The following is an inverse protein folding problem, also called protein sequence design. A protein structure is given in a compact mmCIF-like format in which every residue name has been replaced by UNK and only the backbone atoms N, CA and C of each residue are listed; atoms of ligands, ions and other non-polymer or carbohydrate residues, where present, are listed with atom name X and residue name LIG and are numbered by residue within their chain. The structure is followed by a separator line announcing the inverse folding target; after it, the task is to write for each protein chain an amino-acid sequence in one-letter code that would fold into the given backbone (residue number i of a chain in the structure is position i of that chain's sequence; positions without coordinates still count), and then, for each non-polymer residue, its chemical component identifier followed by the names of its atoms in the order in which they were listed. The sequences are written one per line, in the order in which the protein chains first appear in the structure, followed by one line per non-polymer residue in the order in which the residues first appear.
data_IF_304268620593
#
_entry.id   IF_304268620593
#
_cell.length_a   1.000
_cell.length_b   1.000
_cell.length_c   1.000
_cell.angle_alpha   90.00
_cell.angle_beta   90.00
_cell.angle_gamma   90.00
#
_symmetry.space_group_name_H-M   'P 1'
#
loop_
_entity.id
_entity.type
_entity.pdbx_description
1 polymer ?
#
# COMPACT_ATOMS: atom_id res chain seq x y z
N UNK A 1 17.24 7.62 17.60
CA UNK A 1 16.64 8.44 18.82
C UNK A 1 15.85 9.12 18.21
N UNK A 2 13.94 8.92 18.84
CA UNK A 2 13.65 7.96 19.45
C UNK A 2 12.35 7.44 18.71
N UNK A 3 12.24 6.52 18.50
CA UNK A 3 10.99 5.87 17.99
C UNK A 3 9.95 5.22 18.58
N UNK A 4 10.08 5.91 20.15
CA UNK A 4 8.68 6.09 21.03
C UNK A 4 9.14 7.53 21.58
N UNK A 5 7.81 8.19 21.06
CA UNK A 5 7.60 9.76 21.80
C UNK A 5 6.68 9.24 22.93
N UNK A 6 6.64 10.03 23.74
CA UNK A 6 5.80 9.77 25.12
C UNK A 6 4.52 10.30 25.15
N UNK A 7 3.23 9.47 25.01
CA UNK A 7 2.07 9.76 24.54
C UNK A 7 1.00 10.84 24.78
N UNK A 8 2.47 11.67 25.54
CA UNK A 8 1.76 13.21 25.72
C UNK A 8 1.62 14.31 24.92
N UNK A 9 3.17 13.69 23.94
CA UNK A 9 3.45 14.77 22.96
C UNK A 9 1.97 14.77 21.41
N UNK A 10 1.66 13.50 21.36
CA UNK A 10 0.59 12.77 20.37
C UNK A 10 -0.52 13.76 20.05
N UNK A 11 -1.23 13.65 21.98
CA UNK A 11 -2.68 14.44 22.30
C UNK A 11 -2.66 15.71 21.68
N UNK A 12 -1.45 16.81 21.78
CA UNK A 12 -1.28 17.99 21.77
C UNK A 12 -1.44 18.17 19.89
N UNK A 13 -0.57 17.50 19.34
CA UNK A 13 -0.74 17.36 17.86
C UNK A 13 -2.44 17.17 17.21
N UNK A 14 -2.23 15.44 17.54
CA UNK A 14 -3.84 15.38 17.42
C UNK A 14 -4.74 16.16 17.15
N UNK A 15 -4.99 16.87 18.39
CA UNK A 15 -6.31 17.91 18.75
C UNK A 15 -6.00 18.94 18.13
N UNK A 16 -5.00 19.74 17.55
CA UNK A 16 -4.66 20.81 16.63
C UNK A 16 -5.21 20.06 15.29
N UNK A 17 -4.63 19.15 14.78
CA UNK A 17 -5.28 18.19 13.27
C UNK A 17 -6.18 18.00 13.66
N UNK A 18 -7.44 17.33 14.45
CA UNK A 18 -8.90 17.88 14.17
C UNK A 18 -9.44 18.62 14.62
N UNK A 19 -8.80 19.72 14.98
CA UNK A 19 -9.65 21.18 14.67
C UNK A 19 -9.50 21.80 13.74
N UNK A 20 -8.23 21.68 13.06
CA UNK A 20 -7.93 22.25 11.83
C UNK A 20 -8.70 21.78 10.67
N UNK A 21 -8.85 19.95 10.79
CA UNK A 21 -9.73 19.32 9.53
C UNK A 21 -11.34 19.83 9.74
N UNK A 22 -11.50 20.02 11.35
CA UNK A 22 -13.10 20.14 11.27
C UNK A 22 -13.36 21.51 11.11
N UNK A 23 -12.63 22.74 10.90
CA UNK A 23 -12.57 24.07 10.64
C UNK A 23 -12.24 23.95 8.92
N UNK A 24 -11.51 23.60 8.75
CA UNK A 24 -11.33 23.39 7.37
C UNK A 24 -11.85 22.79 6.16
N UNK A 25 -12.22 21.41 6.20
CA UNK A 25 -12.52 20.93 5.32
C UNK A 25 -14.02 20.40 5.50
N UNK A 26 -15.06 20.33 4.71
CA UNK A 26 -16.45 20.30 4.44
C UNK A 26 -16.31 18.56 5.05
N UNK A 27 -15.91 17.81 4.39
CA UNK A 27 -16.09 16.45 4.20
C UNK A 27 -15.55 15.96 6.56
N UNK A 28 -14.52 17.18 7.42
CA UNK A 28 -14.42 16.81 8.29
C UNK A 28 -15.19 17.33 9.21
N UNK A 29 -15.95 18.44 8.48
CA UNK A 29 -16.84 19.61 9.49
C UNK A 29 -18.00 18.78 9.80
N UNK A 30 -18.18 18.32 8.60
CA UNK A 30 -19.65 17.36 8.67
C UNK A 30 -19.28 15.58 10.16
N UNK A 31 -18.74 15.07 9.35
CA UNK A 31 -17.82 14.14 10.20
C UNK A 31 -17.68 14.54 11.69
N UNK A 32 -17.38 15.26 12.30
CA UNK A 32 -16.92 15.80 13.39
C UNK A 32 -18.05 16.62 14.23
N UNK A 33 -19.54 17.22 12.99
CA UNK A 33 -20.00 18.32 13.61
C UNK A 33 -20.16 17.76 15.66
N UNK A 34 -20.44 16.57 15.89
CA UNK A 34 -20.71 16.88 17.53
C UNK A 34 -19.57 17.05 18.23
N UNK A 35 -18.29 16.89 17.70
CA UNK A 35 -17.38 16.06 18.68
C UNK A 35 -16.59 17.68 18.89
N UNK A 36 -16.38 18.19 20.33
CA UNK A 36 -15.55 19.77 20.76
C UNK A 36 -14.06 19.55 20.51
N UNK A 37 -13.73 20.06 19.74
CA UNK A 37 -11.97 20.02 19.18
C UNK A 37 -11.39 20.66 20.93
N UNK A 38 -11.94 21.62 21.96
CA UNK A 38 -11.41 21.96 22.50
C UNK A 38 -11.25 20.29 24.18
N UNK A 39 -10.23 20.21 24.63
CA UNK A 39 -10.02 19.28 25.59
C UNK A 39 -9.17 18.56 24.96
N UNK A 40 -8.33 17.47 25.96
CA UNK A 40 -7.33 16.18 25.44
C UNK A 40 -8.22 15.10 24.69
N UNK A 41 -8.72 15.60 23.19
CA UNK A 41 -9.15 13.66 22.65
C UNK A 41 -8.44 12.98 22.24
N UNK A 42 -9.06 11.83 22.49
CA UNK A 42 -8.71 10.27 22.00
C UNK A 42 -9.06 9.98 20.90
N UNK A 43 -8.38 8.96 19.94
CA UNK A 43 -8.81 8.36 18.85
C UNK A 43 -10.04 7.66 18.98
N UNK A 44 -10.84 7.33 20.03
CA UNK A 44 -11.98 6.09 20.39
C UNK A 44 -12.97 7.60 20.69
N UNK A 45 -12.83 8.87 20.47
CA UNK A 45 -14.00 9.78 20.20
C UNK A 45 -14.08 10.02 19.22
N UNK A 46 -13.23 9.86 18.21
CA UNK A 46 -13.38 10.22 16.63
C UNK A 46 -14.09 8.77 15.48
N UNK A 47 -14.99 9.39 15.14
CA UNK A 47 -15.49 8.49 14.19
C UNK A 47 -14.16 7.84 13.09
N UNK A 48 -14.89 6.54 12.93
CA UNK A 48 -13.65 5.97 11.57
C UNK A 48 -14.27 6.69 10.49
N UNK A 49 -12.85 6.61 9.35
CA UNK A 49 -13.40 7.44 8.11
C UNK A 49 -13.98 6.11 7.18
N UNK A 50 -15.49 6.42 6.71
CA UNK A 50 -16.00 5.68 5.75
C UNK A 50 -14.99 6.21 4.35
N UNK A 51 -14.29 4.87 3.73
CA UNK A 51 -13.52 5.14 2.72
C UNK A 51 -14.05 5.32 1.65
N UNK A 52 -15.20 4.94 1.33
CA UNK A 52 -16.13 5.49 0.17
C UNK A 52 -16.65 6.34 0.22
N UNK A 53 -17.14 6.71 1.65
CA UNK A 53 -17.78 8.59 1.81
C UNK A 53 -16.70 9.52 1.18
N UNK A 54 -15.65 9.07 2.31
CA UNK A 54 -14.14 10.47 1.76
C UNK A 54 -13.84 9.94 0.15
N UNK A 55 -13.56 9.04 -0.72
CA UNK A 55 -13.45 9.49 -1.81
C UNK A 55 -14.55 9.46 -2.76
N UNK A 56 -15.53 9.74 -2.46
CA UNK A 56 -16.87 10.00 -3.08
C UNK A 56 -16.73 11.71 -3.00
N UNK A 57 -16.77 11.79 -1.48
CA UNK A 57 -16.61 13.52 -1.32
C UNK A 57 -15.37 14.40 -2.18
N UNK A 58 -14.47 13.77 -2.22
CA UNK A 58 -13.71 14.55 -2.77
C UNK A 58 -13.44 13.97 -4.22
N UNK A 59 -14.15 13.04 -5.12
CA UNK A 59 -14.38 13.10 -6.53
C UNK A 59 -15.77 14.40 -6.68
N UNK A 60 -16.74 14.25 -5.87
CA UNK A 60 -17.65 15.96 -6.17
C UNK A 60 -16.84 16.97 -5.78
N UNK A 61 -15.84 17.59 -5.08
CA UNK A 61 -14.96 17.91 -5.09
C UNK A 61 -13.52 18.22 -4.11
N UNK A 62 -12.37 17.92 -4.89
CA UNK A 62 -10.95 17.88 -4.03
C UNK A 62 -10.97 18.67 -3.05
N UNK A 63 -11.39 19.50 -2.91
CA UNK A 63 -11.82 20.59 -1.46
C UNK A 63 -12.39 20.12 -0.49
N UNK A 64 -12.97 19.11 -0.53
CA UNK A 64 -14.06 18.77 -0.01
C UNK A 64 -13.21 18.35 1.86
N UNK A 65 -12.06 17.50 1.39
CA UNK A 65 -11.41 16.40 1.85
C UNK A 65 -9.77 17.51 2.51
N UNK A 66 -9.63 18.77 1.97
CA UNK A 66 -8.69 19.11 2.12
C UNK A 66 -8.68 20.59 3.57
N UNK A 67 -7.57 20.69 4.11
CA UNK A 67 -7.78 22.02 4.69
C UNK A 67 -7.19 23.06 4.22
N UNK A 68 -6.36 23.44 3.13
CA UNK A 68 -6.03 24.35 2.46
C UNK A 68 -6.26 24.14 0.80
N UNK A 69 -6.37 24.97 -0.04
CA UNK A 69 -6.05 24.79 -1.60
C UNK A 69 -4.56 24.31 -1.69
N UNK A 70 -4.25 23.74 -2.37
CA UNK A 70 -2.49 23.85 -2.85
C UNK A 70 -2.16 24.62 -3.52
N UNK A 71 -1.50 25.44 -2.73
CA UNK A 71 -0.09 26.25 -4.00
C UNK A 71 1.30 26.29 -3.67
N UNK A 72 1.74 25.14 -3.19
CA UNK A 72 3.27 24.24 -2.84
C UNK A 72 3.23 22.76 -3.18
N UNK A 73 4.45 22.37 -3.16
CA UNK A 73 4.54 20.78 -3.08
C UNK A 73 4.32 19.87 -4.35
N UNK A 74 3.92 18.93 -4.10
CA UNK A 74 3.31 17.54 -5.17
C UNK A 74 2.05 17.40 -4.64
N UNK A 75 1.64 16.88 -6.51
CA UNK A 75 0.45 16.01 -5.89
C UNK A 75 1.15 14.78 -6.92
N UNK A 76 0.00 13.35 -6.19
CA UNK A 76 0.75 11.82 -6.31
C UNK A 76 -0.39 11.39 -6.53
N UNK A 77 -0.30 10.48 -7.11
CA UNK A 77 -1.28 9.18 -7.45
C UNK A 77 -1.30 8.34 -6.29
N UNK A 78 -2.78 7.85 -5.72
CA UNK A 78 -2.46 6.63 -4.93
C UNK A 78 -2.91 5.51 -5.80
N UNK A 79 -2.43 4.36 -4.19
CA UNK A 79 -1.85 2.52 -5.26
C UNK A 79 -3.06 2.25 -5.45
N UNK A 80 -4.45 2.54 -4.69
CA UNK A 80 -5.95 2.25 -5.01
C UNK A 80 -6.85 3.04 -5.53
N UNK A 81 -6.84 3.38 -6.66
CA UNK A 81 -8.16 3.78 -7.32
C UNK A 81 -9.25 3.19 -7.76
N UNK A 82 -10.19 4.12 -7.63
CA UNK A 82 -11.32 2.97 -7.66
C UNK A 82 -11.97 3.21 -8.99
N UNK A 83 -11.68 3.01 -9.78
CA UNK A 83 -11.49 3.44 -11.94
C UNK A 83 -10.98 4.98 -12.23
N UNK A 84 -12.04 6.17 -11.31
CA UNK A 84 -11.87 7.38 -11.21
C UNK A 84 -10.08 7.47 -10.37
N UNK A 85 -9.13 7.97 -10.78
CA UNK A 85 -7.81 8.43 -10.45
C UNK A 85 -8.18 9.23 -9.56
N UNK A 86 -7.52 8.81 -7.57
CA UNK A 86 -7.33 9.72 -7.00
C UNK A 86 -5.87 10.09 -6.60
N UNK A 87 -6.19 11.23 -6.33
CA UNK A 87 -4.75 12.18 -5.74
C UNK A 87 -4.83 12.28 -4.76
N UNK A 88 -2.96 12.56 -4.05
CA UNK A 88 -3.29 13.28 -2.76
C UNK A 88 -2.36 14.34 -2.73
N UNK A 89 -2.09 15.42 -2.13
CA UNK A 89 -1.67 16.63 -2.15
C UNK A 89 -0.51 16.49 -0.70
N UNK A 90 0.89 16.66 -1.40
CA UNK A 90 1.50 17.40 -0.34
C UNK A 90 1.98 18.50 -0.23
N UNK A 91 2.01 19.26 1.25
CA UNK A 91 2.60 20.75 0.76
C UNK A 91 3.99 20.60 0.28
N UNK A 92 4.61 21.48 0.60
CA UNK A 92 6.39 21.12 0.94
C UNK A 92 6.88 21.17 2.56
N UNK A 93 6.03 21.49 3.42
CA UNK A 93 6.54 21.04 4.43
C UNK A 93 6.32 20.22 4.80
N UNK A 94 5.38 19.25 4.68
CA UNK A 94 4.79 17.93 4.62
C UNK A 94 5.46 17.07 3.89
N UNK A 95 6.34 17.64 2.74
CA UNK A 95 7.17 16.55 1.86
C UNK A 95 8.00 16.32 2.50
N UNK A 96 8.94 17.42 3.10
CA UNK A 96 10.05 17.75 3.66
C UNK A 96 10.32 16.98 5.18
N UNK A 97 8.94 16.86 5.69
CA UNK A 97 8.58 15.91 7.03
C UNK A 97 9.03 14.56 6.69
N UNK A 98 8.21 14.08 5.30
CA UNK A 98 7.35 12.64 5.00
C UNK A 98 9.32 12.25 4.96
N UNK A 99 10.35 13.14 3.90
CA UNK A 99 11.56 12.49 3.17
C UNK A 99 12.29 12.33 4.20
N UNK A 100 12.26 13.14 5.51
CA UNK A 100 12.90 13.00 6.71
C UNK A 100 12.60 11.76 7.17
N UNK A 101 11.76 11.13 7.58
CA UNK A 101 10.95 9.83 7.93
C UNK A 101 11.24 8.96 6.87
N UNK A 102 11.18 8.90 5.90
CA UNK A 102 11.51 7.88 4.71
C UNK A 102 13.10 7.40 4.50
N UNK A 103 14.00 9.01 5.31
CA UNK A 103 15.15 8.44 5.36
C UNK A 103 15.60 7.85 6.80
N UNK A 104 15.12 8.02 7.50
CA UNK A 104 15.05 7.44 8.88
C UNK A 104 14.84 6.16 9.08
N UNK A 105 13.74 5.70 7.79
CA UNK A 105 13.44 4.31 7.54
C UNK A 105 14.85 3.49 6.21
N UNK A 106 15.50 4.34 5.60
CA UNK A 106 16.38 3.98 4.87
C UNK A 106 17.54 3.31 5.97
N UNK A 107 18.00 3.94 6.90
CA UNK A 107 18.81 3.71 7.92
C UNK A 107 18.46 2.69 8.77
N UNK A 108 17.32 2.57 9.09
CA UNK A 108 16.71 1.40 9.78
C UNK A 108 16.88 -0.07 9.08
N UNK A 109 16.69 -0.04 7.64
CA UNK A 109 16.12 -1.11 6.51
C UNK A 109 18.14 -1.77 6.17
N UNK A 110 18.79 -1.18 6.59
CA UNK A 110 20.47 -1.32 6.65
C UNK A 110 21.25 -0.06 5.41
N UNK A 111 20.89 0.83 5.11
CA UNK A 111 21.36 1.57 4.52
C UNK A 111 22.66 2.60 5.51
N UNK A 112 24.08 2.49 4.75
CA UNK A 112 25.34 3.23 5.60
C UNK A 112 25.80 4.24 4.77
N UNK A 113 26.73 4.97 5.56
CA UNK A 113 27.42 5.68 5.05
C UNK A 113 28.16 5.49 3.41
N UNK A 114 28.09 6.06 2.46
CA UNK A 114 28.77 5.46 1.26
C UNK A 114 28.12 4.58 0.48
N UNK A 115 27.45 4.06 0.69
CA UNK A 115 26.42 3.62 -0.40
C UNK A 115 25.72 3.97 -1.43
N UNK A 116 25.61 3.50 -2.42
CA UNK A 116 25.72 3.82 -3.76
C UNK A 116 24.37 3.24 -3.84
N UNK A 117 23.36 3.78 -4.19
CA UNK A 117 21.90 3.73 -3.78
C UNK A 117 20.93 3.45 -5.41
N UNK A 118 20.43 2.03 -5.74
CA UNK A 118 19.93 2.16 -7.00
C UNK A 118 18.63 2.40 -6.61
N UNK A 119 18.16 3.39 -6.88
CA UNK A 119 16.42 3.57 -6.97
C UNK A 119 15.71 2.85 -8.44
N UNK A 120 15.28 1.83 -8.22
CA UNK A 120 14.38 0.87 -9.12
C UNK A 120 13.22 1.16 -8.82
N UNK A 121 12.45 2.25 -8.20
CA UNK A 121 10.58 2.93 -8.10
C UNK A 121 10.34 2.50 -9.50
N UNK A 122 9.24 2.94 -9.64
CA UNK A 122 8.31 3.78 -11.06
C UNK A 122 8.14 5.14 -10.50
N UNK A 123 8.79 5.27 -11.73
CA UNK A 123 9.29 6.90 -12.15
C UNK A 123 7.96 7.54 -13.24
N UNK A 124 7.62 8.44 -12.78
CA UNK A 124 6.59 9.12 -13.81
C UNK A 124 4.96 8.94 -13.22
N UNK A 125 4.06 9.49 -13.94
CA UNK A 125 3.12 8.91 -14.23
C UNK A 125 2.30 9.05 -12.58
N UNK A 126 2.53 10.22 -12.26
CA UNK A 126 2.62 10.82 -10.57
C UNK A 126 2.57 9.47 -9.40
N UNK A 127 3.69 8.49 -9.56
CA UNK A 127 3.90 7.53 -8.85
C UNK A 127 4.85 8.52 -7.71
N UNK A 128 4.38 8.01 -6.66
CA UNK A 128 5.08 8.60 -5.42
C UNK A 128 6.58 8.40 -4.98
N UNK A 129 6.47 6.69 -5.35
CA UNK A 129 7.68 6.02 -5.01
C UNK A 129 9.53 6.57 -5.12
N UNK A 130 9.36 6.39 -6.69
CA UNK A 130 10.92 6.91 -7.43
C UNK A 130 11.17 8.60 -6.33
N UNK A 131 10.19 9.55 -6.85
CA UNK A 131 10.22 10.57 -6.50
C UNK A 131 10.75 10.95 -4.80
N UNK A 132 9.84 9.84 -4.06
CA UNK A 132 9.91 10.44 -2.94
C UNK A 132 11.28 9.37 -1.89
N UNK A 133 11.77 8.75 -2.52
CA UNK A 133 13.02 8.17 -2.21
C UNK A 133 14.22 8.78 -3.27
N UNK A 134 14.08 9.89 -4.00
CA UNK A 134 14.78 10.76 -4.61
C UNK A 134 15.17 11.48 -3.38
N UNK A 135 13.99 12.43 -2.83
CA UNK A 135 14.09 13.25 -1.81
C UNK A 135 14.52 12.59 -0.52
N UNK A 136 14.15 11.30 0.20
CA UNK A 136 14.59 10.57 1.09
C UNK A 136 16.44 10.61 0.93
N UNK A 137 16.50 9.72 0.02
CA UNK A 137 18.44 10.03 0.12
C UNK A 137 19.07 11.38 0.16
N UNK A 138 18.88 11.94 -0.19
CA UNK A 138 18.97 13.60 -0.34
C UNK A 138 18.38 13.91 1.20
N UNK A 139 17.82 13.58 2.12
CA UNK A 139 17.17 13.80 3.30
C UNK A 139 18.43 13.10 4.26
N UNK A 140 19.32 12.18 3.75
CA UNK A 140 20.02 11.66 5.01
C UNK A 140 21.04 11.99 5.72
N UNK A 141 21.09 11.92 7.09
CA UNK A 141 22.44 12.85 7.41
C UNK A 141 23.78 12.08 7.34
N UNK A 142 23.84 11.09 6.57
CA UNK A 142 25.09 10.50 6.05
C UNK A 142 25.50 10.20 4.43
N UNK A 143 26.52 10.47 4.67
CA UNK A 143 26.65 10.70 2.66
C UNK A 143 26.06 9.21 1.92
N UNK A 144 25.37 9.37 0.91
CA UNK A 144 25.35 8.46 -0.15
C UNK A 144 25.27 8.90 -1.34
N UNK A 145 25.24 7.99 -2.60
CA UNK A 145 25.23 8.47 -4.01
C UNK A 145 23.56 7.66 -4.63
N UNK A 146 23.24 9.15 -5.09
CA UNK A 146 21.97 8.57 -5.65
C UNK A 146 22.19 7.81 -7.30
N UNK A 147 21.43 7.02 -7.46
CA UNK A 147 21.65 6.42 -9.09
C UNK A 147 19.74 5.85 -8.94
N UNK A 148 19.39 6.89 -10.14
CA UNK A 148 18.26 7.02 -10.48
C UNK A 148 17.68 6.21 -11.54
N UNK A 149 17.66 4.92 -11.45
CA UNK A 149 17.85 4.05 -12.84
C UNK A 149 16.09 3.83 -13.10
N UNK A 150 15.24 3.63 -12.46
CA UNK A 150 13.57 3.26 -12.46
C UNK A 150 13.33 2.15 -12.53
N UNK A 151 12.46 1.85 -12.44
CA UNK A 151 11.63 0.21 -12.51
C UNK A 151 11.30 -0.53 -13.51
N UNK A 152 10.65 0.63 -14.71
CA UNK A 152 11.06 -0.20 -16.35
C UNK A 152 11.22 -0.50 -17.31
N UNK A 153 12.95 0.14 -16.63
CA UNK A 153 13.84 0.03 -17.77
C UNK A 153 13.81 -1.24 -17.70
N UNK A 154 14.50 -2.01 -19.26
CA UNK A 154 14.69 -3.39 -19.85
C UNK A 154 15.63 -4.16 -18.65
N UNK A 155 15.82 -4.97 -18.02
CA UNK A 155 16.26 -5.53 -17.45
C UNK A 155 17.71 -6.03 -17.39
N UNK A 156 18.25 -5.86 -18.71
CA UNK A 156 19.35 -5.91 -19.06
C UNK A 156 19.91 -4.71 -18.93
N UNK A 157 19.57 -3.49 -19.21
CA UNK A 157 19.87 -2.20 -19.12
C UNK A 157 20.21 -1.87 -17.27
N UNK A 158 18.91 -2.37 -16.72
CA UNK A 158 19.05 -1.82 -15.15
C UNK A 158 20.28 -3.09 -14.87
N UNK A 159 20.79 -4.53 -15.29
CA UNK A 159 21.75 -5.10 -14.66
C UNK A 159 23.33 -4.35 -15.28
N UNK A 160 23.63 -4.23 -16.49
CA UNK A 160 24.24 -2.65 -16.81
C UNK A 160 24.69 -2.06 -15.76
N UNK A 161 24.04 -1.06 -15.73
CA UNK A 161 23.41 -0.09 -14.90
C UNK A 161 23.90 -0.21 -13.30
N UNK A 162 23.64 -1.16 -12.84
CA UNK A 162 23.92 -1.56 -11.44
C UNK A 162 25.94 -2.00 -11.35
N UNK A 163 26.46 -2.85 -12.11
CA UNK A 163 27.61 -2.92 -12.67
C UNK A 163 28.19 -1.36 -12.86
N UNK A 164 27.73 -0.39 -13.69
CA UNK A 164 28.62 0.47 -14.56
C UNK A 164 29.05 1.74 -13.27
N UNK A 165 27.57 1.44 -12.53
CA UNK A 165 27.16 2.68 -11.57
C UNK A 165 27.83 1.95 -10.23
N UNK A 166 28.22 0.53 -10.01
CA UNK A 166 28.76 -0.13 -8.68
C UNK A 166 27.69 0.12 -7.65
N UNK A 167 26.13 -0.09 -8.14
CA UNK A 167 25.62 -0.01 -6.62
C UNK A 167 25.78 -0.87 -5.65
N UNK A 168 25.68 -0.54 -4.12
CA UNK A 168 25.72 -1.10 -3.46
C UNK A 168 25.00 -1.46 -1.97
N UNK A 169 23.49 -0.57 -2.37
CA UNK A 169 22.38 -0.83 -2.30
C UNK A 169 21.01 -0.56 -3.23
N UNK A 170 20.04 -1.28 -2.81
CA UNK A 170 19.05 -1.02 -3.85
C UNK A 170 17.45 -0.69 -3.45
N UNK A 171 16.85 0.01 -3.74
CA UNK A 171 15.70 0.52 -3.58
C UNK A 171 14.34 0.03 -4.83
N UNK A 172 13.89 -0.69 -4.51
CA UNK A 172 12.96 -0.77 -5.37
C UNK A 172 11.28 -1.67 -4.89
N UNK A 173 10.37 -2.19 -5.89
CA UNK A 173 9.74 -3.22 -5.66
C UNK A 173 10.06 -4.66 -5.60
N UNK A 174 9.22 -5.29 -5.21
CA UNK A 174 9.83 -7.20 -5.51
C UNK A 174 9.54 -7.14 -6.78
N UNK A 175 8.73 -7.02 -7.10
CA UNK A 175 8.45 -7.45 -8.78
C UNK A 175 9.44 -6.83 -10.05
N UNK A 176 9.97 -5.72 -9.34
CA UNK A 176 11.09 -4.92 -10.51
C UNK A 176 12.18 -5.97 -10.27
N UNK A 177 12.27 -6.45 -8.71
CA UNK A 177 13.83 -7.44 -8.39
C UNK A 177 13.43 -8.38 -9.16
N UNK A 178 12.25 -8.84 -8.87
CA UNK A 178 12.23 -10.56 -9.67
C UNK A 178 12.49 -10.41 -10.85
N UNK A 179 11.95 -9.43 -11.65
CA UNK A 179 11.88 -9.43 -13.01
C UNK A 179 13.54 -9.51 -13.78
N UNK A 180 14.46 -8.55 -12.79
CA UNK A 180 15.95 -8.63 -12.67
C UNK A 180 16.53 -10.38 -12.56
N UNK A 181 15.99 -10.58 -11.72
CA UNK A 181 16.29 -12.28 -11.39
C UNK A 181 16.25 -12.90 -12.75
N UNK A 182 14.75 -12.82 -13.04
CA UNK A 182 14.91 -13.89 -14.31
C UNK A 182 15.50 -13.39 -15.72
N UNK A 183 16.22 -12.34 -15.99
CA UNK A 183 17.07 -11.85 -16.44
C UNK A 183 18.81 -12.84 -16.17
N UNK A 184 18.97 -12.10 -15.06
CA UNK A 184 20.13 -12.94 -14.53
C UNK A 184 20.68 -14.02 -14.18
N UNK A 185 19.03 -15.16 -13.81
CA UNK A 185 19.57 -16.39 -13.36
C UNK A 185 20.02 -17.07 -14.48
N UNK A 186 19.53 -17.56 -16.09
CA UNK A 186 19.80 -17.87 -16.87
C UNK A 186 21.50 -17.36 -16.99
N UNK A 187 21.84 -16.27 -17.26
CA UNK A 187 23.13 -16.18 -17.12
C UNK A 187 24.31 -16.22 -15.92
N UNK A 188 24.12 -16.86 -14.99
CA UNK A 188 24.89 -17.09 -13.45
C UNK A 188 25.45 -15.66 -12.84
N UNK A 189 24.60 -14.54 -13.26
CA UNK A 189 24.48 -13.50 -12.93
C UNK A 189 24.35 -12.61 -11.69
N UNK A 190 25.16 -12.16 -11.15
CA UNK A 190 25.06 -11.39 -9.15
C UNK A 190 25.13 -9.92 -9.13
N UNK A 191 25.10 -9.86 -8.36
CA UNK A 191 25.43 -8.40 -7.27
C UNK A 191 26.23 -8.61 -5.97
N UNK A 192 26.82 -9.39 -5.82
CA UNK A 192 27.52 -9.63 -4.27
C UNK A 192 27.92 -7.89 -3.75
N UNK A 193 28.42 -7.02 -4.64
CA UNK A 193 28.30 -5.76 -3.90
C UNK A 193 27.54 -5.39 -3.39
N UNK A 194 26.24 -5.42 -3.61
CA UNK A 194 25.17 -5.07 -3.19
C UNK A 194 25.14 -5.78 -1.49
N UNK A 195 24.58 -4.95 -0.83
CA UNK A 195 24.73 -5.42 0.90
C UNK A 195 23.49 -5.04 1.54
N UNK A 196 22.60 -3.65 0.71
CA UNK A 196 21.48 -3.54 1.35
C UNK A 196 20.40 -3.43 0.55
N UNK A 197 19.11 -4.03 0.11
CA UNK A 197 17.83 -4.50 -0.24
C UNK A 197 16.46 -3.85 0.22
N UNK A 198 16.17 -2.90 -0.09
CA UNK A 198 15.38 -2.24 1.23
C UNK A 198 13.69 -1.67 -0.24
N UNK A 199 12.74 -2.62 0.06
CA UNK A 199 11.36 -2.84 -0.77
C UNK A 199 10.40 -2.33 -0.24
N UNK A 200 9.80 -1.95 -0.85
CA UNK A 200 8.30 -1.27 -0.48
C UNK A 200 6.94 -1.18 -1.43
N UNK A 201 5.90 -0.88 -1.06
CA UNK A 201 4.93 -0.91 -1.61
C UNK A 201 4.15 -2.24 -2.61
N UNK A 202 4.74 -3.88 -1.62
CA UNK A 202 4.08 -4.70 -2.01
C UNK A 202 4.64 -6.02 -0.98
N UNK A 203 3.77 -6.76 -0.87
CA UNK A 203 3.91 -8.32 0.11
C UNK A 203 5.50 -8.68 -0.36
N UNK A 204 5.85 -9.67 0.52
CA UNK A 204 7.36 -10.15 0.17
C UNK A 204 6.96 -11.97 0.24
N UNK A 205 6.73 -12.39 -0.90
CA UNK A 205 6.68 -13.91 -0.10
C UNK A 205 8.25 -15.01 -0.49
N UNK A 206 8.16 -15.89 0.62
CA UNK A 206 9.03 -16.95 0.29
C UNK A 206 9.47 -17.64 -0.99
N UNK A 207 9.05 -17.59 -2.44
CA UNK A 207 9.74 -17.98 -3.51
C UNK A 207 10.52 -16.60 -4.08
N UNK A 208 9.75 -15.56 -3.67
CA UNK A 208 10.72 -14.14 -3.70
C UNK A 208 11.97 -13.66 -3.14
N UNK A 209 12.14 -14.43 -1.38
CA UNK A 209 13.15 -14.26 -1.42
C UNK A 209 14.21 -15.13 -1.73
N UNK A 210 13.63 -16.45 -1.81
CA UNK A 210 15.18 -17.02 -2.71
C UNK A 210 15.22 -16.45 -3.83
N UNK A 211 14.47 -16.34 -4.78
CA UNK A 211 15.03 -15.41 -6.08
C UNK A 211 16.24 -14.21 -5.66
N UNK A 212 15.53 -13.42 -4.61
CA UNK A 212 16.47 -11.95 -4.24
C UNK A 212 18.16 -12.36 -3.67
N UNK A 213 18.04 -13.89 -2.83
CA UNK A 213 18.86 -14.05 -2.08
C UNK A 213 20.10 -14.47 -2.96
N UNK A 214 19.19 -15.09 -4.29
CA UNK A 214 20.23 -15.70 -5.49
C UNK A 214 20.98 -14.35 -5.99
N UNK A 215 20.04 -13.47 -6.24
CA UNK A 215 20.68 -12.29 -7.11
C UNK A 215 21.59 -11.24 -6.24
N UNK A 216 21.39 -11.19 -4.75
CA UNK A 216 22.27 -9.91 -3.99
C UNK A 216 22.39 -11.19 -2.89
N UNK A 217 23.60 -12.24 -2.94
CA UNK A 217 24.01 -12.83 -2.07
C UNK A 217 24.30 -12.55 -0.95
N UNK A 218 25.18 -11.31 -0.60
CA UNK A 218 25.35 -10.71 0.35
C UNK A 218 24.37 -9.18 1.42
N UNK A 219 23.35 -9.25 0.34
CA UNK A 219 22.24 -8.40 1.16
C UNK A 219 22.05 -8.86 2.20
N UNK A 220 20.93 -7.77 3.15
CA UNK A 220 20.18 -7.40 3.64
C UNK A 220 18.84 -7.19 3.19
N UNK A 221 17.93 -8.02 3.03
CA UNK A 221 16.29 -7.59 2.91
C UNK A 221 15.88 -7.17 3.50
N UNK A 222 15.08 -6.04 3.27
CA UNK A 222 13.92 -5.54 4.75
C UNK A 222 13.21 -4.58 4.07
N UNK A 223 12.13 -4.68 4.37
CA UNK A 223 11.10 -3.45 3.97
C UNK A 223 11.60 -1.99 4.14
N UNK A 224 11.80 -0.79 3.16
CA UNK A 224 11.67 0.60 3.42
C UNK A 224 11.35 1.32 4.25
N UNK A 225 10.02 1.09 4.21
CA UNK A 225 8.86 1.78 4.86
C UNK A 225 7.23 1.03 4.83
N UNK A 226 6.65 0.80 5.74
CA UNK A 226 5.02 0.81 5.69
C UNK A 226 4.53 2.12 5.55
N UNK A 227 3.36 2.32 4.53
CA UNK A 227 2.90 3.35 4.50
C UNK A 227 1.84 3.44 2.87
N UNK A 228 1.06 4.65 2.82
CA UNK A 228 0.43 4.71 1.42
C UNK A 228 0.91 6.31 1.04
N UNK A 229 0.38 6.21 -0.10
CA UNK A 229 0.33 8.20 -0.61
C UNK A 229 -0.56 9.15 -0.26
N UNK A 230 -1.79 8.15 0.08
CA UNK A 230 -2.53 9.23 0.93
C UNK A 230 -2.67 8.70 2.30
N UNK A 231 -2.54 7.60 3.15
CA UNK A 231 -2.20 7.18 4.39
C UNK A 231 -0.46 8.43 4.58
N UNK A 232 -0.08 8.41 3.73
CA UNK A 232 1.55 9.13 4.83
C UNK A 232 2.57 7.74 4.74
N UNK A 233 3.61 8.18 5.24
CA UNK A 233 4.42 7.11 5.88
C UNK A 233 4.07 6.75 7.37
N UNK A 234 3.98 5.34 7.72
CA UNK A 234 3.39 4.92 8.92
C UNK A 234 4.26 4.24 9.89
N UNK A 235 4.98 3.13 9.40
CA UNK A 235 6.00 2.52 9.92
C UNK A 235 7.20 1.82 9.32
N UNK A 236 8.48 1.35 9.56
CA UNK A 236 9.57 0.77 9.28
C UNK A 236 9.75 -0.61 9.17
N UNK A 237 10.65 -1.18 8.63
CA UNK A 237 11.14 -2.34 9.01
C UNK A 237 11.50 -2.42 10.69
N UNK A 238 10.72 -3.64 11.06
CA UNK A 238 11.08 -3.65 13.09
C UNK A 238 12.36 -4.26 13.09
N UNK A 239 12.77 -5.07 12.04
CA UNK A 239 14.87 -5.69 11.97
C UNK A 239 14.58 -6.94 11.81
N UNK A 240 13.69 -7.50 12.30
CA UNK A 240 13.28 -9.19 12.45
C UNK A 240 13.56 -9.44 11.26
N UNK A 241 13.56 -10.84 11.36
CA UNK A 241 13.64 -12.05 10.63
C UNK A 241 12.56 -12.27 9.67
N UNK A 242 11.05 -11.70 10.24
CA UNK A 242 9.88 -11.80 9.32
C UNK A 242 9.64 -10.30 8.32
N UNK A 243 10.14 -10.38 7.18
CA UNK A 243 9.56 -8.81 6.80
C UNK A 243 8.59 -8.06 6.48
N UNK A 244 7.16 -8.96 7.26
CA UNK A 244 5.72 -8.29 7.54
C UNK A 244 6.21 -7.66 8.97
N UNK A 245 7.04 -7.82 9.45
CA UNK A 245 6.84 -6.59 10.97
C UNK A 245 7.37 -5.21 10.82
N UNK A 246 6.76 -4.21 11.16
CA UNK A 246 6.70 -3.28 10.99
C UNK A 246 6.78 -2.51 11.97
N UNK A 247 7.68 -1.77 12.57
CA UNK A 247 7.13 -0.28 14.07
C UNK A 247 7.40 0.43 13.43
N UNK A 248 6.00 1.39 14.25
CA UNK A 248 5.70 2.37 14.12
C UNK A 248 6.17 4.10 14.23
N UNK A 249 6.20 4.50 13.26
CA UNK A 249 7.01 5.97 13.56
C UNK A 249 6.20 6.65 14.59
N UNK A 250 6.36 5.78 15.59
CA UNK A 250 5.30 7.26 16.72
C UNK A 250 5.30 8.63 16.46
N UNK A 251 6.39 9.72 16.45
CA UNK A 251 6.43 10.55 15.26
C UNK A 251 5.61 11.34 14.33
N UNK A 252 4.85 10.07 13.35
CA UNK A 252 4.27 10.85 12.59
C UNK A 252 2.57 10.49 12.81
N UNK A 253 2.93 8.89 13.27
CA UNK A 253 1.55 8.20 12.70
C UNK A 253 0.96 7.62 14.37
N UNK A 254 -0.41 7.58 14.54
CA UNK A 254 -0.90 6.64 15.13
C UNK A 254 -1.51 5.33 15.04
N UNK A 255 -1.31 4.05 15.14
CA UNK A 255 -2.14 3.04 14.16
C UNK A 255 -3.41 2.52 15.54
N UNK A 256 -3.94 1.71 14.67
CA UNK A 256 -5.06 1.33 15.45
C UNK A 256 -4.76 -0.09 14.74
N UNK A 257 -5.33 -1.13 15.25
CA UNK A 257 -5.88 -2.64 14.64
C UNK A 257 -7.14 -2.67 14.99
N UNK A 258 -8.00 -3.00 14.39
CA UNK A 258 -9.89 -2.79 14.49
C UNK A 258 -10.29 -4.28 14.44
N UNK A 259 -10.98 -5.02 15.04
CA UNK A 259 -11.48 -5.82 15.09
C UNK A 259 -13.36 -5.88 15.26
N UNK A 260 -14.25 -6.49 14.49
CA UNK A 260 -15.59 -6.78 14.67
C UNK A 260 -15.75 -7.55 15.58
N UNK A 261 -16.46 -6.69 16.86
CA UNK A 261 -17.23 -7.17 18.07
C UNK A 261 -18.23 -6.95 18.27
N UNK A 262 -19.56 -8.21 17.26
CA UNK A 262 -20.82 -7.67 17.38
C UNK A 262 -21.13 -7.00 16.64
N UNK A 263 -20.56 -7.12 14.96
CA UNK A 263 -20.58 -5.53 14.40
C UNK A 263 -20.22 -4.39 14.65
N UNK A 264 -19.60 -4.00 15.43
CA UNK A 264 -18.21 -2.74 15.79
C UNK A 264 -17.14 -2.95 15.88
N UNK A 265 -16.54 -2.29 14.97
CA UNK A 265 -15.21 -1.99 14.93
C UNK A 265 -14.29 -1.76 16.03
N UNK A 266 -13.87 -2.32 16.98
CA UNK A 266 -13.30 -1.65 18.42
C UNK A 266 -11.88 -1.95 18.08
N UNK A 267 -10.63 -0.84 18.79
CA UNK A 267 -9.29 -1.58 18.58
C UNK A 267 -9.10 -2.54 19.46
N UNK A 268 -8.37 -3.55 18.79
CA UNK A 268 -7.71 -4.47 19.82
C UNK A 268 -6.10 -4.26 20.65
N UNK A 269 -6.19 -4.69 21.61
CA UNK A 269 -5.07 -4.69 22.36
C UNK A 269 -4.19 -6.13 22.27
N UNK A 270 -4.62 -7.05 22.29
CA UNK A 270 -4.56 -8.44 21.89
C UNK A 270 -3.21 -8.93 21.03
N UNK A 271 -2.34 -9.35 21.12
CA UNK A 271 -1.32 -9.91 20.15
C UNK A 271 -1.89 -11.06 19.42
N UNK A 272 -1.29 -10.91 18.10
CA UNK A 272 -1.85 -12.17 17.49
C UNK A 272 -3.20 -12.48 17.03
N UNK A 273 -4.12 -11.10 17.05
CA UNK A 273 -5.47 -11.07 16.85
C UNK A 273 -5.62 -10.12 15.39
N UNK A 274 -6.07 -10.59 14.41
CA UNK A 274 -5.61 -10.12 13.30
C UNK A 274 -6.97 -9.13 13.01
N UNK A 275 -6.79 -7.98 12.79
CA UNK A 275 -7.60 -7.10 12.81
C UNK A 275 -7.79 -6.34 11.13
N UNK A 276 -8.18 -5.20 10.47
CA UNK A 276 -8.34 -4.07 10.27
C UNK A 276 -7.16 -2.42 10.34
N UNK A 277 -6.52 -2.53 9.58
CA UNK A 277 -5.09 -1.25 10.10
C UNK A 277 -5.66 0.17 9.44
N UNK A 278 -5.61 0.83 10.83
CA UNK A 278 -6.20 2.14 11.15
C UNK A 278 -5.00 3.06 11.05
N UNK A 279 -4.82 4.01 10.38
CA UNK A 279 -3.72 5.43 10.52
C UNK A 279 -4.42 6.31 11.20
N UNK A 280 -3.84 7.47 12.08
CA UNK A 280 -3.97 8.82 12.52
C UNK A 280 -2.90 9.28 11.33
N UNK A 281 -2.35 10.04 10.47
CA UNK A 281 -1.20 11.04 10.34
C UNK A 281 -1.17 12.08 10.63
N UNK A 282 -0.25 12.09 11.78
CA UNK A 282 0.54 13.57 11.94
C UNK A 282 1.13 14.39 12.04
N UNK A 283 1.32 14.49 10.55
CA UNK A 283 2.10 15.13 9.94
C UNK A 283 1.43 15.72 8.18
N UNK A 284 0.04 15.16 8.29
CA UNK A 284 -0.10 15.46 7.21
C UNK A 284 -1.36 16.59 7.35
N UNK A 285 -1.18 17.59 7.02
CA UNK A 285 -1.70 19.23 7.63
C UNK A 285 -2.88 19.30 6.19
N UNK A 286 -2.48 18.82 4.91
CA UNK A 286 -3.32 19.78 3.76
C UNK A 286 -4.41 18.91 3.18
N UNK A 287 -4.51 17.18 3.62
CA UNK A 287 -5.40 16.43 3.03
C UNK A 287 -5.07 15.56 4.60
N UNK A 288 -5.41 15.65 5.87
CA UNK A 288 -5.84 15.32 7.34
C UNK A 288 -6.60 13.80 6.62
N UNK A 289 -5.31 12.84 7.47
CA UNK A 289 -5.92 11.28 7.30
C UNK A 289 -6.23 10.89 9.43
N UNK A 290 -6.84 10.68 9.41
CA UNK A 290 -7.43 10.85 11.19
C UNK A 290 -8.21 9.43 10.85
N UNK A 291 -7.97 8.34 11.82
CA UNK A 291 -8.31 6.66 11.75
C UNK A 291 -8.98 6.77 10.49
N UNK A 292 -7.84 6.57 9.42
CA UNK A 292 -8.06 6.42 7.79
C UNK A 292 -7.99 4.96 7.74
N UNK A 293 -8.79 4.15 7.79
CA UNK A 293 -9.19 2.75 7.03
C UNK A 293 -7.76 3.04 5.70
N UNK A 294 -6.49 2.11 6.20
CA UNK A 294 -6.06 1.86 4.99
C UNK A 294 -5.70 0.61 3.74
N UNK A 295 -7.02 0.33 4.30
CA UNK A 295 -7.27 -1.30 3.25
C UNK A 295 -6.23 -2.31 3.63
N UNK A 296 -5.64 -2.35 4.84
CA UNK A 296 -4.44 -3.59 4.89
C UNK A 296 -5.28 -4.29 6.14
N UNK A 297 -5.04 -5.46 6.56
CA UNK A 297 -5.01 -5.95 7.49
C UNK A 297 -3.72 -6.53 8.55
N UNK A 298 -3.99 -6.11 9.80
CA UNK A 298 -2.67 -6.49 10.41
C UNK A 298 -3.14 -7.05 11.74
N UNK A 299 -1.84 -7.50 12.85
CA UNK A 299 -2.18 -7.79 13.89
C UNK A 299 -0.96 -7.25 15.01
N UNK A 300 -1.14 -7.14 15.81
CA UNK A 300 -0.03 -6.80 16.98
C UNK A 300 0.76 -7.53 17.16
N UNK A 301 2.00 -7.78 17.40
CA UNK A 301 3.06 -8.72 17.55
C UNK A 301 3.81 -8.12 18.99
N UNK A 302 4.08 -6.46 19.09
CA UNK A 302 4.58 -6.42 20.39
C UNK A 302 3.47 -4.86 20.41
N UNK A 303 2.28 -4.70 21.11
CA UNK A 303 1.92 -2.86 20.98
C UNK A 303 2.43 -2.16 21.74
N UNK A 304 2.96 -2.81 22.90
CA UNK A 304 3.95 -1.42 23.58
C UNK A 304 4.98 -1.12 22.68
N UNK A 305 5.79 -1.86 21.85
CA UNK A 305 6.79 -1.44 20.92
C UNK A 305 6.55 -0.72 19.68
N UNK A 306 4.88 -1.05 19.12
CA UNK A 306 4.70 0.14 18.31
C UNK A 306 4.78 -1.37 16.90
N UNK A 307 4.93 -2.88 17.01
CA UNK A 307 4.80 -3.78 16.38
C UNK A 307 4.10 -4.51 15.84
N UNK A 308 3.69 -4.30 14.98
CA UNK A 308 2.49 -4.84 14.34
C UNK A 308 3.13 -5.91 13.05
N UNK A 309 2.30 -6.82 12.55
CA UNK A 309 2.88 -7.76 11.44
C UNK A 309 1.34 -7.72 10.08
N UNK A 310 1.63 -7.07 8.93
CA UNK A 310 0.90 -7.19 7.82
C UNK A 310 0.68 -8.30 7.63
N UNK A 311 -1.01 -8.72 7.52
CA UNK A 311 -1.45 -10.08 7.04
C UNK A 311 -1.94 -9.69 5.61
N UNK A 312 -1.67 -8.70 4.80
CA UNK A 312 -1.90 -8.57 3.08
C UNK A 312 -3.35 -7.31 3.34
N UNK A 313 -4.09 -7.27 2.37
CA UNK A 313 -5.39 -6.64 2.38
C UNK A 313 -6.48 -6.58 3.47
N UNK A 314 -7.34 -5.99 3.71
CA UNK A 314 -8.55 -6.32 3.90
C UNK A 314 -9.55 -6.21 2.96
N UNK A 315 -10.82 -6.57 3.08
CA UNK A 315 -11.77 -6.79 2.45
C UNK A 315 -12.21 -5.59 0.81
N UNK A 316 -11.22 -4.65 1.00
CA UNK A 316 -11.35 -3.53 0.30
C UNK A 316 -10.98 -3.58 -1.13
N UNK A 317 -9.75 -4.28 -1.16
CA UNK A 317 -9.00 -4.70 -2.21
C UNK A 317 -7.94 -4.89 -2.52
N UNK A 318 -7.30 -5.47 -3.48
CA UNK A 318 -6.31 -6.65 -4.01
C UNK A 318 -5.22 -5.84 -4.07
N UNK A 319 -3.89 -7.13 -4.21
CA UNK A 319 -2.62 -6.25 -4.28
C UNK A 319 -1.52 -6.97 -5.64
N UNK A 320 -1.59 -6.91 -6.68
CA UNK A 320 -1.03 -7.66 -7.98
C UNK A 320 0.19 -6.95 -8.04
N UNK A 321 1.39 -7.26 -7.51
CA UNK A 321 2.48 -6.59 -7.58
C UNK A 321 2.59 -5.63 -7.06
N UNK A 322 2.46 -4.27 -7.95
CA UNK A 322 2.88 -3.01 -7.36
C UNK A 322 1.36 -2.18 -7.53
N UNK A 323 -0.36 -3.05 -8.60
CA UNK A 323 -1.11 -2.46 -8.58
C UNK A 323 -2.35 -3.12 -8.03
N UNK A 324 -2.52 -2.00 -6.95
CA UNK A 324 -3.97 -2.51 -6.16
C UNK A 324 -5.36 -2.09 -6.64
N UNK A 325 -6.72 -2.83 -6.77
CA UNK A 325 -7.94 -2.94 -7.19
C UNK A 325 -8.76 -3.11 -6.02
N UNK A 326 -9.72 -2.12 -5.91
CA UNK A 326 -10.63 -2.00 -5.37
C UNK A 326 -11.84 -2.56 -5.67
N UNK A 327 -12.06 -3.46 -4.91
CA UNK A 327 -13.26 -4.62 -4.67
C UNK A 327 -15.07 -3.90 -5.57
N UNK A 328 -15.18 -3.01 -4.52
CA UNK A 328 -16.07 -1.38 -5.35
C UNK A 328 -15.84 -1.16 -6.80
N UNK A 329 -14.96 -1.08 -7.31
CA UNK A 329 -14.28 -0.77 -8.80
C UNK A 329 -14.40 -1.81 -9.76
N UNK A 330 -13.68 -3.16 -9.00
CA UNK A 330 -14.59 -4.16 -10.10
C UNK A 330 -15.82 -4.85 -10.15
N UNK A 331 -16.67 -4.74 -8.92
CA UNK A 331 -18.15 -4.51 -8.93
C UNK A 331 -18.57 -3.58 -10.02
N UNK A 332 -18.18 -2.36 -10.25
CA UNK A 332 -18.40 -1.33 -11.04
C UNK A 332 -18.31 -1.82 -12.57
N UNK A 333 -17.15 -2.58 -12.69
CA UNK A 333 -16.86 -2.79 -13.92
C UNK A 333 -17.69 -4.02 -14.38
N UNK A 334 -17.78 -4.66 -13.57
CA UNK A 334 -18.84 -6.01 -13.72
C UNK A 334 -20.26 -5.99 -14.19
N UNK A 335 -20.67 -4.08 -13.55
CA UNK A 335 -22.21 -3.81 -13.43
C UNK A 335 -22.43 -2.99 -15.07
N UNK A 336 -21.08 -2.57 -14.94
CA UNK A 336 -21.06 -1.34 -16.60
C UNK A 336 -20.89 -2.38 -18.01
N UNK A 337 -20.74 -3.90 -17.60
CA UNK A 337 -20.95 -4.92 -18.75
C UNK A 337 -22.14 -5.56 -18.95
N UNK A 338 -22.62 -5.78 -17.49
CA UNK A 338 -24.04 -6.65 -17.64
C UNK A 338 -25.15 -5.82 -17.35
N UNK A 339 -25.40 -4.58 -16.99
CA UNK A 339 -26.23 -3.45 -17.10
C UNK A 339 -27.10 -3.50 -16.30
N UNK A 340 -28.25 -4.51 -16.81
CA UNK A 340 -29.34 -4.87 -16.09
C UNK A 340 -29.51 -6.58 -15.53
N UNK A 341 -28.50 -7.21 -15.94
CA UNK A 341 -28.06 -8.43 -15.21
C UNK A 341 -27.88 -8.35 -13.80
N UNK A 342 -28.70 -8.85 -13.05
CA UNK A 342 -28.10 -8.76 -11.59
C UNK A 342 -27.12 -9.34 -11.31
N UNK A 343 -26.66 -8.61 -10.18
CA UNK A 343 -25.00 -9.58 -9.50
C UNK A 343 -25.71 -9.99 -8.46
N UNK A 344 -25.58 -11.62 -7.76
CA UNK A 344 -26.24 -12.16 -6.59
C UNK A 344 -24.95 -12.33 -5.62
N UNK A 345 -23.90 -13.17 -6.19
CA UNK A 345 -22.82 -13.07 -5.57
C UNK A 345 -21.36 -12.14 -6.60
N UNK A 346 -20.15 -11.69 -5.88
CA UNK A 346 -19.11 -11.43 -6.41
C UNK A 346 -18.20 -11.96 -5.46
N UNK A 347 -16.82 -12.69 -6.12
CA UNK A 347 -15.89 -13.37 -4.98
C UNK A 347 -14.36 -12.99 -6.05
N UNK A 348 -13.51 -12.15 -5.43
CA UNK A 348 -12.25 -12.19 -6.44
C UNK A 348 -11.36 -13.49 -5.10
N UNK A 349 -10.61 -14.28 -6.08
CA UNK A 349 -9.35 -14.98 -5.53
C UNK A 349 -8.17 -14.79 -5.99
N UNK A 350 -7.54 -14.31 -5.51
CA UNK A 350 -5.96 -13.88 -6.13
C UNK A 350 -4.75 -15.40 -5.84
N UNK A 351 -3.97 -16.12 -6.60
CA UNK A 351 -2.98 -16.87 -7.10
C UNK A 351 -1.89 -16.59 -7.02
N UNK A 352 -0.84 -17.37 -7.04
CA UNK A 352 0.21 -17.11 -7.73
C UNK A 352 0.63 -18.21 -8.50
N UNK A 353 0.71 -18.21 -9.82
CA UNK A 353 0.90 -18.98 -10.53
C UNK A 353 2.20 -18.98 -11.17
N UNK A 354 3.10 -20.01 -11.26
CA UNK A 354 4.22 -20.00 -11.85
C UNK A 354 5.10 -18.83 -11.44
N UNK A 355 5.21 -18.62 -10.35
CA UNK A 355 5.55 -17.21 -9.94
C UNK A 355 5.61 -15.69 -10.13
N UNK A 356 4.00 -15.86 -10.48
CA UNK A 356 3.23 -14.49 -10.80
C UNK A 356 1.93 -14.81 -9.98
N UNK A 357 1.28 -13.23 -9.92
CA UNK A 357 -0.05 -12.92 -9.45
C UNK A 357 -0.71 -13.28 -10.42
N UNK A 358 -1.66 -13.76 -9.80
CA UNK A 358 -3.28 -14.11 -10.80
C UNK A 358 -4.33 -14.11 -10.32
N UNK A 359 -5.33 -13.12 -10.89
CA UNK A 359 -6.53 -12.78 -10.23
C UNK A 359 -7.99 -13.65 -11.29
N UNK A 360 -8.48 -14.33 -10.20
CA UNK A 360 -10.03 -14.07 -11.01
C UNK A 360 -10.97 -13.30 -9.96
N UNK A 361 -12.06 -13.37 -10.95
CA UNK A 361 -13.06 -12.65 -10.89
C UNK A 361 -14.14 -13.37 -10.68
N UNK A 362 -14.91 -14.35 -9.59
CA UNK A 362 -16.40 -15.13 -10.15
C UNK A 362 -17.50 -14.41 -10.05
N UNK A 363 -18.34 -14.30 -10.45
CA UNK A 363 -19.33 -13.86 -10.64
C UNK A 363 -20.97 -14.62 -10.50
N UNK A 364 -21.73 -14.49 -9.69
CA UNK A 364 -23.35 -15.23 -9.95
C UNK A 364 -24.36 -14.02 -10.03
N UNK A 365 -24.96 -14.30 -10.94
CA UNK A 365 -25.72 -13.42 -11.93
C UNK A 365 -27.32 -14.70 -12.25
N UNK A 366 -28.62 -13.59 -11.49
CA UNK A 366 -29.76 -14.29 -11.11
C UNK A 366 -30.02 -14.68 -13.11
N UNK A 367 -29.57 -14.27 -13.99
CA UNK A 367 -29.85 -14.35 -15.80
C UNK A 367 -28.36 -14.81 -16.00
N UNK A 368 -28.48 -15.49 -17.21
CA UNK A 368 -26.83 -15.09 -17.97
C UNK A 368 -26.61 -14.13 -18.19
N UNK A 369 -25.22 -14.30 -18.74
CA UNK A 369 -24.84 -12.92 -18.27
C UNK A 369 -24.31 -12.74 -19.99
N UNK A 370 -24.85 -11.81 -20.83
CA UNK A 370 -24.69 -10.96 -22.06
C UNK A 370 -23.24 -12.34 -22.79
N UNK A 371 -23.05 -12.55 -23.92
CA UNK A 371 -22.26 -13.25 -24.83
C UNK A 371 -21.01 -12.45 -24.65
N UNK A 372 -19.53 -13.20 -24.31
CA UNK A 372 -18.38 -12.38 -24.19
C UNK A 372 -18.30 -11.36 -23.32
N UNK A 373 -19.06 -11.15 -22.28
CA UNK A 373 -18.82 -10.52 -20.53
C UNK A 373 -17.38 -10.41 -20.01
N UNK A 374 -17.18 -12.20 -20.14
CA UNK A 374 -15.53 -11.98 -19.57
C UNK A 374 -15.15 -11.28 -20.09
N UNK A 375 -14.93 -11.38 -21.36
CA UNK A 375 -13.60 -10.78 -22.04
C UNK A 375 -13.83 -9.38 -21.84
N UNK A 376 -15.10 -8.99 -22.12
CA UNK A 376 -15.51 -7.14 -22.27
C UNK A 376 -14.41 -6.91 -20.45
N UNK A 377 -15.44 -7.43 -19.36
CA UNK A 377 -14.76 -6.91 -18.19
C UNK A 377 -13.66 -6.95 -18.31
N UNK A 378 -12.37 -7.80 -18.73
CA UNK A 378 -11.13 -7.88 -18.63
C UNK A 378 -10.61 -6.81 -19.49
N UNK A 379 -11.23 -6.52 -20.91
CA UNK A 379 -11.11 -5.42 -21.52
C UNK A 379 -10.76 -4.04 -21.04
N UNK A 380 -11.96 -4.28 -20.51
CA UNK A 380 -12.46 -2.57 -19.60
C UNK A 380 -11.39 -2.11 -18.58
N UNK A 381 -11.00 -3.66 -17.92
CA UNK A 381 -10.25 -3.58 -16.70
C UNK A 381 -8.70 -3.28 -16.96
N UNK A 382 -8.51 -3.39 -17.65
CA UNK A 382 -6.88 -3.11 -18.69
C UNK A 382 -7.17 -1.96 -19.02
N UNK A 383 -7.87 -1.41 -20.03
CA UNK A 383 -8.00 0.01 -20.24
C UNK A 383 -7.76 0.73 -19.27
N UNK A 384 -8.86 0.94 -18.05
CA UNK A 384 -8.37 1.39 -17.07
C UNK A 384 -7.56 1.33 -16.08
N UNK A 385 -7.00 0.35 -16.43
CA UNK A 385 -5.49 -0.22 -15.24
C UNK A 385 -4.45 -0.33 -16.16
N UNK A 386 -3.72 0.82 -16.91
CA UNK A 386 -2.53 0.91 -17.95
C UNK A 386 -1.58 0.03 -17.14
N UNK A 387 -1.38 0.13 -16.13
CA UNK A 387 -0.05 -0.44 -14.85
C UNK A 387 -0.27 -1.99 -15.32
N UNK A 388 -1.48 -2.27 -14.72
CA UNK A 388 -1.38 -3.82 -14.41
C UNK A 388 -1.65 -3.87 -16.80
N UNK A 389 -2.39 -3.91 -16.89
CA UNK A 389 -2.16 -4.40 -18.69
C UNK A 389 -0.24 -4.15 -19.02
N UNK A 390 0.41 -3.19 -18.59
CA UNK A 390 1.89 -3.46 -18.87
C UNK A 390 2.44 -4.61 -18.17
N UNK A 391 1.93 -4.59 -16.82
CA UNK A 391 2.60 -6.22 -15.94
C UNK A 391 2.11 -7.11 -16.49
N UNK A 392 1.21 -7.56 -17.13
CA UNK A 392 0.69 -8.60 -17.67
C UNK A 392 1.03 -8.89 -19.39
N UNK A 393 1.85 -7.76 -20.20
CA UNK A 393 2.39 -8.19 -21.13
C UNK A 393 3.70 -7.94 -20.89
N UNK A 394 4.31 -7.81 -19.70
CA UNK A 394 5.83 -7.74 -19.31
C UNK A 394 5.54 -9.45 -18.87
N UNK A 395 4.64 -9.66 -18.57
CA UNK A 395 4.88 -11.22 -17.82
C UNK A 395 4.67 -11.37 -16.42
N UNK A 396 4.70 -10.09 -15.98
CA UNK A 396 5.06 -9.97 -14.22
C UNK A 396 4.01 -10.38 -13.79
N UNK A 397 2.34 -10.07 -14.19
CA UNK A 397 1.57 -10.37 -13.00
C UNK A 397 0.65 -11.37 -14.72
N UNK A 398 -0.29 -12.79 -13.98
CA UNK A 398 -1.29 -13.54 -14.84
C UNK A 398 -2.54 -12.80 -15.56
N UNK A 399 -2.26 -12.81 -16.72
CA UNK A 399 -3.91 -12.21 -17.14
C UNK A 399 -4.95 -12.64 -16.11
N UNK A 400 -5.59 -11.28 -16.08
CA UNK A 400 -6.83 -11.51 -15.04
C UNK A 400 -7.99 -12.72 -15.75
N UNK A 401 -8.75 -13.18 -14.81
CA UNK A 401 -9.80 -14.12 -15.50
C UNK A 401 -10.74 -13.51 -14.85
N UNK A 402 -12.17 -13.92 -15.94
CA UNK A 402 -13.37 -13.94 -15.04
C UNK A 402 -14.20 -14.41 -15.20
N UNK A 403 -14.90 -15.43 -14.25
CA UNK A 403 -15.91 -16.51 -14.73
C UNK A 403 -17.16 -16.21 -14.09
N UNK A 404 -18.17 -16.85 -14.75
CA UNK A 404 -19.44 -16.79 -13.78
C UNK A 404 -19.92 -18.11 -13.99
N UNK A 405 -20.32 -18.00 -12.38
CA UNK A 405 -20.50 -19.63 -11.88
C UNK A 405 -21.67 -19.69 -10.30
N UNK A 406 -22.08 -20.13 -10.09
CA UNK A 406 -23.17 -20.40 -9.34
C UNK A 406 -22.30 -19.81 -7.76
N UNK A 407 -23.38 -19.36 -7.17
CA UNK A 407 -22.57 -19.11 -5.57
C UNK A 407 -22.52 -20.11 -4.71
N UNK A 408 -22.88 -21.66 -5.12
CA UNK A 408 -22.81 -23.00 -4.57
C UNK A 408 -21.36 -23.14 -4.96
N UNK A 409 -20.76 -23.04 -6.15
CA UNK A 409 -19.16 -23.25 -6.89
C UNK A 409 -18.07 -22.38 -5.77
N UNK A 410 -18.21 -20.81 -5.30
CA UNK A 410 -17.27 -20.26 -4.50
C UNK A 410 -17.38 -20.26 -3.54
N UNK A 411 -16.05 -20.32 -2.78
CA UNK A 411 -15.61 -20.63 -1.31
C UNK A 411 -15.58 -20.05 -0.21
N UNK A 412 -16.67 -20.13 0.73
CA UNK A 412 -17.31 -19.86 1.64
C UNK A 412 -16.14 -20.11 2.87
N UNK A 413 -16.80 -18.82 4.00
CA UNK A 413 -15.83 -19.21 5.17
C UNK A 413 -16.37 -20.57 6.15
N UNK A 414 -15.19 -21.68 6.19
CA UNK A 414 -15.45 -22.52 7.04
C UNK A 414 -16.21 -22.25 8.51
N UNK A 415 -15.68 -21.35 9.02
CA UNK A 415 -16.56 -20.80 10.51
C UNK A 415 -17.55 -20.09 11.01
N UNK A 416 -17.70 -19.26 9.68
CA UNK A 416 -19.16 -18.36 9.32
C UNK A 416 -19.81 -18.10 8.52
N UNK A 417 -19.93 -19.77 7.47
CA UNK A 417 -20.62 -19.84 6.34
C UNK A 417 -20.78 -18.73 5.19
N UNK A 418 -20.15 -17.20 6.19
CA UNK A 418 -20.47 -16.28 4.89
C UNK A 418 -19.63 -16.45 3.70
N UNK A 419 -19.83 -15.76 2.54
CA UNK A 419 -19.18 -15.84 1.36
C UNK A 419 -18.37 -14.73 1.25
N UNK A 420 -16.82 -14.87 1.60
CA UNK A 420 -15.90 -13.54 1.62
C UNK A 420 -15.65 -12.80 0.16
N UNK A 421 -15.95 -11.32 -0.22
CA UNK A 421 -15.43 -11.29 -1.46
C UNK A 421 -14.47 -11.28 -1.41
N UNK A 422 -13.21 -11.21 -0.95
CA UNK A 422 -11.67 -11.47 -1.58
C UNK A 422 -11.24 -12.55 -0.51
N UNK A 423 -9.93 -13.80 -1.26
CA UNK A 423 -9.72 -14.48 -0.71
C UNK A 423 -8.06 -14.64 -1.68
N UNK A 424 -7.37 -14.00 -0.76
CA UNK A 424 -5.63 -14.28 -0.68
C UNK A 424 -5.24 -15.60 -0.65
N UNK A 425 -4.85 -16.69 -1.25
CA UNK A 425 -4.55 -17.73 -1.46
C UNK A 425 -2.92 -18.04 -1.36
N UNK A 426 -2.39 -16.61 -1.86
CA UNK A 426 -0.93 -16.51 -1.77
C UNK A 426 -0.44 -16.36 0.03
N UNK A 427 -0.83 -15.81 0.61
CA UNK A 427 -0.57 -15.95 2.03
C UNK A 427 -1.17 -17.30 2.90
N UNK A 428 -0.58 -18.35 3.43
CA UNK A 428 -1.25 -19.42 4.04
C UNK A 428 -1.70 -19.23 4.85
N UNK A 429 -2.83 -19.26 5.01
CA UNK A 429 -3.45 -19.43 6.31
C UNK A 429 -3.26 -20.94 7.20
N UNK A 430 -2.77 -20.97 7.35
CA UNK A 430 -2.38 -22.34 8.81
C UNK A 430 -3.81 -21.93 9.67
#
# INVERSE_FOLDING_TARGET
MTIIHPKNIHNARLNVLVAEAKSKSPFYNQLYHGISPTGQLTLKELPLIDHAEYWASYHEAERSVMTASQNDGVLLKTGGTTGIPKFTSYSQIELIRTTSLLAEGLLHAGLRAGDRVANLFYAGDLYGSFLLHILSVMSLPIPAVQIPIGGLLPPETTAQLLHTCRATAVLSTVTSMVRLHGYCRPRNETFPDVTAVMFGGEPFFEDQVTALKYLFPNATIRSCIYGSIDAGVVAVSAGTLDPAEHITLSASAIVEILVDQDGVLTPTEESDTPGTLVVTNLIRDLSPVIRYPTGDRAEWVDKQAGIFRLLGRSNYAVRLGPVSLDISHLRQLARAVLKTVAIDAFQVTITRDDGRDALEIAIDTAEPPPQGAEDAIVEILNEQRPMLKQHVEMGLVAPARVCFKSIHDMKTNPRSGKLPEIIDLRISVD
#
